data_IF_055076179505
#
_entry.id   IF_055076179505
#
_cell.length_a   1.000
_cell.length_b   1.000
_cell.length_c   1.000
_cell.angle_alpha   90.00
_cell.angle_beta   90.00
_cell.angle_gamma   90.00
#
_symmetry.space_group_name_H-M   'P 1'
#
loop_
_entity.id
_entity.type
_entity.pdbx_description
1 polymer ?
#
# COMPACT_ATOMS: atom_id res chain seq x y z
N UNK A 1 -1.78 17.72 -5.34
CA UNK A 1 -0.68 16.96 -6.32
C UNK A 1 0.20 17.53 -7.34
N UNK A 2 0.89 17.13 -7.54
CA UNK A 2 1.76 17.48 -9.25
C UNK A 2 2.03 16.03 -10.18
N UNK A 3 1.63 16.76 -11.26
CA UNK A 3 1.45 15.26 -12.27
C UNK A 3 3.16 15.00 -12.19
N UNK A 4 3.99 15.72 -11.99
CA UNK A 4 5.43 15.21 -12.91
C UNK A 4 6.29 14.44 -11.51
N UNK A 5 5.03 14.27 -10.10
CA UNK A 5 5.97 13.77 -8.87
C UNK A 5 4.90 11.97 -9.71
N UNK A 6 3.41 12.05 -10.15
CA UNK A 6 3.03 11.09 -10.51
C UNK A 6 3.57 10.41 -11.38
N UNK A 7 4.29 10.97 -12.74
CA UNK A 7 4.93 10.61 -13.60
C UNK A 7 5.96 9.84 -13.26
N UNK A 8 6.69 10.29 -12.46
CA UNK A 8 7.61 9.58 -11.63
C UNK A 8 7.77 8.73 -10.90
N UNK A 9 6.54 8.37 -10.20
CA UNK A 9 6.45 7.44 -9.27
C UNK A 9 5.93 6.25 -10.07
N UNK A 10 4.93 6.41 -11.08
CA UNK A 10 4.68 5.78 -12.47
C UNK A 10 5.66 4.96 -13.17
N UNK A 11 6.38 5.50 -13.58
CA UNK A 11 7.65 5.21 -14.26
C UNK A 11 8.34 4.22 -13.48
N UNK A 12 8.93 4.40 -12.10
CA UNK A 12 9.79 4.24 -11.00
C UNK A 12 9.05 2.49 -10.63
N UNK A 13 7.95 2.64 -10.58
CA UNK A 13 6.86 1.79 -9.84
C UNK A 13 6.51 0.28 -11.15
N UNK A 14 6.53 0.89 -12.63
CA UNK A 14 6.48 -0.18 -13.78
C UNK A 14 8.11 -0.81 -13.55
N UNK A 15 9.22 0.11 -13.60
CA UNK A 15 10.29 -0.86 -13.26
C UNK A 15 10.38 -1.78 -12.26
N UNK A 16 9.94 -1.54 -11.10
CA UNK A 16 9.72 -2.91 -10.51
C UNK A 16 8.99 -4.05 -10.21
N UNK A 17 8.11 -3.75 -11.15
CA UNK A 17 6.55 -4.34 -11.52
C UNK A 17 6.72 -5.10 -12.89
N UNK A 18 7.68 -4.63 -13.86
CA UNK A 18 8.18 -5.75 -14.99
C UNK A 18 9.99 -5.79 -14.61
N UNK A 19 10.17 -5.23 -13.29
CA UNK A 19 11.29 -6.06 -12.62
C UNK A 19 11.30 -7.16 -12.22
N UNK A 20 10.80 -7.32 -10.74
CA UNK A 20 10.94 -8.57 -10.18
C UNK A 20 9.12 -8.35 -8.96
N UNK A 21 7.90 -8.39 -9.40
CA UNK A 21 7.04 -8.01 -8.49
C UNK A 21 6.71 -8.50 -7.77
N UNK A 22 6.68 -7.21 -6.33
CA UNK A 22 6.77 -8.03 -4.79
C UNK A 22 5.58 -9.25 -4.65
N UNK A 23 6.46 -10.48 -4.21
CA UNK A 23 5.56 -11.86 -4.15
C UNK A 23 4.49 -11.58 -2.77
N UNK A 24 4.87 -10.99 -1.87
CA UNK A 24 4.11 -10.74 -0.27
C UNK A 24 3.70 -9.33 -0.24
N UNK A 25 2.90 -9.14 1.16
CA UNK A 25 2.25 -7.71 1.11
C UNK A 25 3.31 -6.89 1.26
N UNK A 26 4.32 -7.04 2.70
CA UNK A 26 5.01 -6.47 3.41
C UNK A 26 5.48 -5.51 1.87
N UNK A 27 6.50 -6.29 0.81
CA UNK A 27 7.45 -5.71 -0.31
C UNK A 27 6.85 -5.32 -0.96
N UNK A 28 5.05 -5.23 -1.14
CA UNK A 28 4.24 -4.44 -2.14
C UNK A 28 3.95 -3.49 -1.24
N UNK A 29 4.13 -3.00 0.14
CA UNK A 29 3.97 -1.87 0.49
C UNK A 29 5.05 -1.16 0.14
N UNK A 30 6.24 -1.82 0.74
CA UNK A 30 7.47 -0.83 0.73
C UNK A 30 7.46 -0.36 -0.68
N UNK A 31 7.69 -0.95 -1.76
CA UNK A 31 8.05 -1.01 -2.66
C UNK A 31 7.16 -0.41 -3.70
N UNK A 32 5.86 -0.27 -3.32
CA UNK A 32 4.56 0.10 -4.64
C UNK A 32 3.74 0.98 -3.73
N UNK A 33 3.35 0.81 -2.63
CA UNK A 33 2.69 1.38 -1.77
C UNK A 33 2.79 2.91 -1.46
N UNK A 34 3.58 2.40 -0.11
CA UNK A 34 4.22 3.45 0.56
C UNK A 34 4.83 4.75 -0.20
N UNK A 35 6.00 4.93 -1.14
CA UNK A 35 5.98 5.58 -2.33
C UNK A 35 4.71 6.17 -3.05
N UNK A 36 3.72 5.98 -3.30
CA UNK A 36 2.32 5.97 -3.91
C UNK A 36 1.95 7.32 -2.86
N UNK A 37 1.63 7.02 -1.61
CA UNK A 37 1.08 7.37 -0.49
C UNK A 37 1.69 8.96 -0.29
N UNK A 38 3.19 8.78 0.07
CA UNK A 38 4.23 9.94 -0.02
C UNK A 38 3.46 10.79 -1.43
N UNK A 39 3.73 10.24 -2.60
CA UNK A 39 3.29 10.91 -4.13
C UNK A 39 1.86 11.84 -3.51
N UNK A 40 1.05 11.52 -2.78
CA UNK A 40 -0.18 11.78 -2.20
C UNK A 40 -0.40 12.89 -1.09
N UNK A 41 1.35 12.69 -0.52
CA UNK A 41 1.69 13.82 0.91
C UNK A 41 1.00 13.55 2.10
N UNK A 42 0.54 11.33 1.96
CA UNK A 42 0.63 11.02 3.34
C UNK A 42 2.20 10.52 3.72
N UNK A 43 2.33 10.54 4.84
CA UNK A 43 3.56 9.47 5.53
C UNK A 43 3.33 8.75 6.17
N UNK A 44 3.78 7.08 6.27
CA UNK A 44 3.49 6.08 6.67
C UNK A 44 4.31 5.94 8.10
N UNK A 45 4.87 6.83 8.08
CA UNK A 45 6.15 7.33 9.55
C UNK A 45 5.23 7.60 10.29
N UNK A 46 4.58 9.02 10.08
CA UNK A 46 4.01 10.24 11.08
C UNK A 46 2.99 9.09 12.00
N UNK A 47 2.87 9.68 13.09
CA UNK A 47 2.18 9.37 14.15
C UNK A 47 0.65 9.63 13.81
N UNK A 48 0.33 10.05 12.54
CA UNK A 48 -1.07 10.21 11.97
C UNK A 48 -1.37 8.84 10.99
N UNK A 49 -0.38 7.96 11.07
CA UNK A 49 -0.80 6.67 10.29
C UNK A 49 -0.66 5.40 11.28
N UNK A 50 -2.02 4.55 11.80
CA UNK A 50 -2.15 3.33 12.37
C UNK A 50 -1.92 2.38 10.91
N UNK A 51 -0.56 1.84 11.64
CA UNK A 51 -0.75 0.67 9.89
C UNK A 51 -0.98 -0.60 10.91
N UNK A 52 -1.54 -1.78 10.38
CA UNK A 52 -1.63 -3.18 10.78
C UNK A 52 -2.79 -3.27 11.56
N UNK A 53 -4.31 -2.75 11.44
CA UNK A 53 -5.15 -2.75 11.70
C UNK A 53 -6.54 -3.12 11.37
N UNK A 54 -7.78 -3.04 12.14
CA UNK A 54 -8.71 -3.61 11.73
C UNK A 54 -9.86 -2.73 11.93
N UNK A 55 -10.89 -2.82 11.08
CA UNK A 55 -11.86 -1.45 10.79
C UNK A 55 -13.21 -2.34 10.35
N UNK A 56 -14.06 -3.03 11.34
CA UNK A 56 -15.17 -3.49 10.51
C UNK A 56 -15.28 -4.57 10.81
N UNK A 57 -14.34 -5.72 11.09
CA UNK A 57 -13.52 -6.98 10.70
C UNK A 57 -12.53 -6.85 9.82
N UNK A 58 -12.42 -5.78 8.68
CA UNK A 58 -11.97 -5.83 7.73
C UNK A 58 -10.25 -5.51 8.10
N UNK A 59 -9.12 -5.95 7.77
CA UNK A 59 -7.93 -6.23 7.73
C UNK A 59 -7.29 -5.26 6.94
N UNK A 60 -6.69 -3.81 7.22
CA UNK A 60 -6.24 -2.31 6.71
C UNK A 60 -4.79 -2.34 7.05
N UNK A 61 -4.13 -2.38 6.14
CA UNK A 61 -2.47 -2.25 6.47
C UNK A 61 -2.37 -0.68 6.61
N UNK A 62 -3.13 0.38 6.25
CA UNK A 62 -3.07 1.52 6.83
C UNK A 62 -4.22 2.29 6.90
N UNK A 63 -4.50 3.23 7.83
CA UNK A 63 -5.41 4.45 8.30
C UNK A 63 -4.64 5.55 8.81
N UNK A 64 -4.86 6.33 8.02
CA UNK A 64 -4.50 7.55 8.11
C UNK A 64 -5.21 8.33 9.11
N UNK A 65 -5.05 9.62 9.55
CA UNK A 65 -5.51 10.82 9.98
C UNK A 65 -5.28 12.08 9.86
N UNK A 66 -5.91 13.60 9.62
CA UNK A 66 -5.54 14.59 9.54
C UNK A 66 -6.06 15.39 10.54
N UNK A 67 -5.13 15.77 11.19
CA UNK A 67 -5.44 16.86 12.64
C UNK A 67 -6.16 15.63 13.92
N UNK A 68 -5.96 14.51 13.47
CA UNK A 68 -6.30 13.46 14.52
C UNK A 68 -7.66 13.07 13.52
N UNK A 69 -7.83 13.42 13.28
CA UNK A 69 -9.46 13.01 12.25
C UNK A 69 -9.00 11.60 11.62
N UNK A 70 -9.53 10.10 11.76
CA UNK A 70 -9.33 9.69 10.58
C UNK A 70 -9.83 9.70 9.13
N UNK A 71 -9.14 9.52 8.04
CA UNK A 71 -9.37 10.28 7.18
C UNK A 71 -8.73 9.30 5.80
N UNK A 72 -8.47 8.33 5.56
CA UNK A 72 -8.64 7.53 4.77
C UNK A 72 -8.18 6.03 5.28
N UNK A 73 -8.61 5.15 4.27
CA UNK A 73 -8.63 3.44 4.37
C UNK A 73 -7.83 3.13 3.56
N UNK A 74 -6.47 2.48 3.72
CA UNK A 74 -5.63 1.95 2.88
C UNK A 74 -5.94 0.02 2.78
N UNK A 75 -5.89 -0.81 1.95
CA UNK A 75 -5.98 -2.10 1.79
C UNK A 75 -4.76 -2.76 0.68
N UNK A 76 -4.38 -3.25 0.62
CA UNK A 76 -2.97 -4.05 0.38
C UNK A 76 -3.13 -5.38 -0.03
N UNK A 77 -3.13 -5.80 -1.61
CA UNK A 77 -2.71 -7.44 -1.80
C UNK A 77 -1.78 -7.37 -2.29
N UNK A 78 -0.60 -8.39 -2.44
CA UNK A 78 0.79 -8.70 -3.23
C UNK A 78 0.28 -8.07 -4.63
N UNK A 79 1.70 -7.94 -5.08
CA UNK A 79 1.67 -7.27 -6.98
C UNK A 79 1.43 -8.64 -7.75
N UNK A 80 2.40 -9.73 -7.04
CA UNK A 80 1.51 -11.16 -7.99
C UNK A 80 -0.12 -11.92 -7.86
N UNK A 81 -0.41 -10.95 -7.29
CA UNK A 81 -2.33 -11.19 -6.95
C UNK A 81 -3.39 -10.09 -7.88
N UNK A 82 -3.98 -10.58 -8.11
CA UNK A 82 -5.38 -9.59 -8.48
C UNK A 82 -6.02 -8.72 -7.15
N UNK A 83 -6.91 -7.80 -7.33
CA UNK A 83 -7.70 -6.91 -6.22
C UNK A 83 -9.14 -7.97 -5.65
N UNK A 84 -9.01 -8.66 -5.18
CA UNK A 84 -10.17 -9.53 -4.41
C UNK A 84 -11.80 -8.80 -4.25
N UNK A 85 -12.72 -9.00 -5.03
CA UNK A 85 -14.20 -9.20 -5.12
C UNK A 85 -14.86 -9.11 -3.53
N UNK A 86 -13.89 -9.71 -2.63
CA UNK A 86 -14.78 -9.88 -1.19
C UNK A 86 -14.07 -8.89 -0.53
N UNK A 87 -13.11 -8.77 -0.55
CA UNK A 87 -12.13 -7.63 0.25
C UNK A 87 -12.16 -6.34 -0.04
N UNK A 88 -12.77 -5.82 -1.41
CA UNK A 88 -13.45 -4.99 -1.88
C UNK A 88 -14.74 -4.43 -0.88
N UNK A 89 -15.83 -5.69 -1.23
CA UNK A 89 -17.00 -5.71 -0.56
C UNK A 89 -16.68 -5.24 1.19
N UNK A 90 -15.68 -5.68 1.70
CA UNK A 90 -15.51 -5.38 3.28
C UNK A 90 -14.59 -3.60 3.11
N UNK A 91 -14.38 -3.79 2.45
CA UNK A 91 -13.40 -2.43 2.69
C UNK A 91 -14.75 -0.91 2.33
N UNK A 92 -15.74 -1.38 1.36
CA UNK A 92 -17.21 -0.86 1.62
C UNK A 92 -17.95 -0.50 2.69
N UNK A 93 -18.00 -1.98 3.01
CA UNK A 93 -18.72 -1.90 4.67
C UNK A 93 -18.25 -1.24 5.70
N UNK A 94 -16.70 -1.54 5.71
CA UNK A 94 -15.86 -0.66 6.85
C UNK A 94 -16.06 1.17 6.49
N UNK A 95 -16.21 1.65 4.95
CA UNK A 95 -15.99 3.16 5.15
C UNK A 95 -17.41 3.17 5.95
N UNK A 96 -18.72 2.18 5.32
CA UNK A 96 -19.84 2.80 5.93
C UNK A 96 -20.00 2.73 7.65
N UNK A 97 -19.57 2.09 8.33
CA UNK A 97 -19.70 1.66 9.39
C UNK A 97 -18.70 2.88 10.50
N UNK A 98 -17.50 2.76 9.90
CA UNK A 98 -16.48 3.90 10.32
C UNK A 98 -16.93 5.13 9.87
N UNK A 99 -17.67 5.53 8.50
CA UNK A 99 -18.28 6.93 8.31
C UNK A 99 -17.30 7.92 7.56
N UNK A 100 -15.75 7.18 7.54
CA UNK A 100 -14.68 7.59 6.67
C UNK A 100 -14.72 7.43 5.55
N UNK A 101 -14.97 8.79 4.27
CA UNK A 101 -15.28 8.75 2.97
C UNK A 101 -14.61 8.38 2.03
N UNK A 102 -13.16 7.82 2.05
CA UNK A 102 -12.11 7.74 1.02
C UNK A 102 -11.66 6.56 1.92
N UNK A 103 -11.20 5.43 0.66
CA UNK A 103 -10.44 4.52 0.93
C UNK A 103 -9.85 4.09 -0.60
N UNK A 104 -8.64 3.34 -0.44
CA UNK A 104 -7.67 2.83 -1.36
C UNK A 104 -7.34 1.66 -1.77
N UNK A 105 -7.75 0.76 -2.13
CA UNK A 105 -7.58 -0.89 -2.16
C UNK A 105 -6.25 -1.23 -3.91
N UNK A 106 -4.86 -1.90 -3.78
CA UNK A 106 -4.24 -1.35 -4.51
C UNK A 106 -3.38 -2.76 -4.33
N UNK A 107 -2.87 -2.92 -5.80
CA UNK A 107 -1.83 -4.44 -5.39
C UNK A 107 -0.59 -3.32 -5.72
N UNK A 108 0.29 -2.02 -6.21
CA UNK A 108 0.88 -1.23 -6.68
C UNK A 108 0.60 -1.51 -8.43
N UNK A 109 -0.18 -2.30 -8.97
CA UNK A 109 -0.35 -2.46 -10.24
C UNK A 109 -2.09 -2.18 -10.82
N UNK A 110 -2.72 -2.16 -9.49
CA UNK A 110 -4.35 -2.35 -10.24
C UNK A 110 -4.69 -1.13 -8.80
N UNK A 111 -5.69 -0.13 -9.11
CA UNK A 111 -5.74 0.49 -7.94
C UNK A 111 -7.21 0.72 -7.93
N UNK A 112 -8.27 0.85 -6.89
CA UNK A 112 -9.23 0.87 -6.71
C UNK A 112 -9.97 2.40 -6.06
N UNK A 113 -10.01 3.03 -5.87
CA UNK A 113 -10.57 4.47 -5.45
C UNK A 113 -11.87 4.56 -5.28
N UNK A 114 -12.05 4.83 -3.77
CA UNK A 114 -13.75 4.81 -3.20
C UNK A 114 -13.87 5.73 -2.44
N UNK A 115 -15.13 6.31 -3.41
CA UNK A 115 -14.87 7.96 -2.61
C UNK A 115 -16.61 8.67 -2.52
N UNK A 116 -16.79 8.45 -0.96
CA UNK A 116 -17.92 8.77 -0.49
C UNK A 116 -18.67 9.96 -1.04
N UNK A 117 -19.93 9.85 -1.42
CA UNK A 117 -20.35 11.23 -1.93
C UNK A 117 -21.30 12.03 -0.57
N UNK A 118 -21.14 13.03 -0.58
CA UNK A 118 -21.77 13.90 0.29
C UNK A 118 -23.10 14.07 0.21
N UNK A 119 -23.71 13.79 -0.63
CA UNK A 119 -25.53 13.42 -0.55
C UNK A 119 -25.59 11.91 0.43
N UNK A 120 -25.87 12.31 1.66
CA UNK A 120 -26.21 10.78 2.56
C UNK A 120 -27.03 9.75 2.26
N UNK A 121 -26.78 9.30 0.95
CA UNK A 121 -27.91 7.81 0.38
C UNK A 121 -26.50 7.08 -0.20
N UNK A 122 -24.97 6.77 0.69
CA UNK A 122 -24.53 5.38 0.48
C UNK A 122 -24.03 4.95 -0.93
N UNK A 123 -23.93 6.77 -1.64
CA UNK A 123 -23.42 6.61 -3.29
C UNK A 123 -21.98 6.61 -3.25
N UNK A 124 -20.97 5.97 -3.51
CA UNK A 124 -19.94 6.01 -3.37
C UNK A 124 -19.35 6.05 -4.73
N UNK A 125 -18.26 6.87 -5.02
CA UNK A 125 -17.94 7.20 -6.35
C UNK A 125 -16.56 6.04 -6.41
N UNK A 126 -16.95 5.24 -7.89
CA UNK A 126 -15.60 4.31 -7.37
C UNK A 126 -14.70 4.60 -8.87
N UNK A 127 -12.92 4.66 -9.10
CA UNK A 127 -12.67 4.64 -9.83
C UNK A 127 -11.23 3.51 -9.62
N UNK A 128 -11.64 2.56 -10.49
CA UNK A 128 -10.68 1.44 -11.02
C UNK A 128 -9.71 1.77 -12.26
N UNK A 129 -8.44 2.00 -11.72
CA UNK A 129 -7.30 1.59 -12.89
C UNK A 129 -6.10 1.13 -12.36
N UNK A 130 -5.46 0.79 -13.73
CA UNK A 130 -4.06 0.21 -13.58
C UNK A 130 -2.76 1.22 -13.55
N UNK A 131 -1.45 0.98 -12.80
CA UNK A 131 -0.49 1.96 -12.82
C UNK A 131 -0.12 2.73 -13.75
N UNK A 132 -0.57 2.22 -15.02
CA UNK A 132 0.07 2.99 -16.36
C UNK A 132 -0.94 3.95 -16.54
N UNK A 133 -2.70 3.96 -15.92
CA UNK A 133 -3.71 5.06 -16.38
C UNK A 133 -3.84 5.76 -14.85
N UNK A 134 -3.04 5.80 -14.35
CA UNK A 134 -3.04 6.82 -12.94
C UNK A 134 -2.69 8.13 -13.41
N UNK A 135 -1.79 8.56 -14.62
CA UNK A 135 -1.67 9.81 -15.10
C UNK A 135 -2.39 10.53 -15.87
N UNK A 136 -3.48 9.62 -16.26
CA UNK A 136 -4.72 10.12 -17.53
C UNK A 136 -6.05 10.62 -15.99
N UNK A 137 -5.63 10.19 -14.78
CA UNK A 137 -7.01 10.12 -13.53
C UNK A 137 -6.44 11.40 -12.89
N UNK A 138 -5.31 11.96 -13.28
CA UNK A 138 -4.45 12.87 -11.95
C UNK A 138 -5.68 14.08 -11.30
N UNK A 139 -6.74 14.67 -11.95
CA UNK A 139 -8.12 15.07 -11.21
C UNK A 139 -8.74 14.38 -10.30
N UNK A 140 -8.75 13.29 -10.62
CA UNK A 140 -9.81 12.57 -9.82
C UNK A 140 -9.05 11.90 -8.20
N UNK A 141 -7.67 11.30 -8.32
CA UNK A 141 -6.81 11.15 -7.59
C UNK A 141 -6.17 12.19 -7.04
N UNK A 142 -6.18 13.65 -7.20
CA UNK A 142 -6.04 14.80 -6.33
C UNK A 142 -6.80 14.89 -5.19
N UNK A 143 -8.10 14.02 -4.91
CA UNK A 143 -8.87 14.08 -4.22
C UNK A 143 -8.65 13.12 -3.19
N UNK A 144 -7.62 12.18 -3.34
CA UNK A 144 -7.25 11.70 -2.12
C UNK A 144 -5.81 12.28 -1.60
N UNK A 145 -5.66 13.21 -2.12
CA UNK A 145 -4.31 13.52 -1.21
C UNK A 145 -4.52 14.20 -0.18
N UNK A 146 -3.74 13.95 0.58
CA UNK A 146 -3.85 14.54 2.03
C UNK A 146 -4.42 16.05 2.23
N UNK A 147 -3.91 16.73 1.31
CA UNK A 147 -4.33 18.37 1.38
C UNK A 147 -6.27 18.28 1.04
N UNK A 148 -5.81 18.08 0.19
CA UNK A 148 -7.85 17.65 -0.52
C UNK A 148 -8.33 17.23 0.42
N UNK A 149 -8.05 15.85 1.25
CA UNK A 149 -8.93 15.56 2.01
C UNK A 149 -8.35 16.38 3.28
N UNK A 150 -7.85 16.97 3.77
CA UNK A 150 -8.23 17.77 5.24
C UNK A 150 -8.34 18.92 4.77
N UNK A 151 -8.77 19.59 3.57
CA UNK A 151 -9.71 20.37 3.19
C UNK A 151 -11.17 20.19 3.62
N UNK A 152 -11.62 19.23 3.58
CA UNK A 152 -13.23 18.45 3.40
C UNK A 152 -13.17 18.53 4.96
N UNK A 153 -12.35 18.16 5.98
CA UNK A 153 -12.63 16.97 7.73
C UNK A 153 -12.72 18.79 8.40
N UNK A 154 -13.94 18.75 9.32
CA UNK A 154 -14.46 19.47 10.30
C UNK A 154 -14.00 18.52 11.43
N UNK A 155 -13.04 18.91 12.34
CA UNK A 155 -12.37 18.50 13.72
C UNK A 155 -13.53 18.46 14.38
N UNK A 156 -14.39 19.34 14.63
CA UNK A 156 -15.09 19.73 15.75
C UNK A 156 -16.25 19.13 15.31
N UNK A 157 -16.60 18.65 14.12
CA UNK A 157 -18.01 17.68 13.37
C UNK A 157 -17.96 16.63 14.55
N UNK A 158 -19.53 16.08 14.54
CA UNK A 158 -19.88 14.86 15.30
C UNK A 158 -19.41 13.52 13.96
N UNK A 159 -19.19 13.37 12.79
CA UNK A 159 -18.31 12.97 12.18
C UNK A 159 -17.16 12.67 12.49
N UNK A 160 -16.52 13.59 13.22
CA UNK A 160 -14.95 13.45 13.10
C UNK A 160 -15.20 12.31 14.30
N UNK A 161 -16.00 12.81 15.33
CA UNK A 161 -16.03 11.95 16.82
C UNK A 161 -16.04 10.34 16.14
N UNK A 162 -17.15 10.22 15.36
CA UNK A 162 -17.88 9.22 15.06
C UNK A 162 -17.00 8.45 14.26
N UNK A 163 -15.88 8.42 13.37
CA UNK A 163 -14.46 8.40 12.91
C UNK A 163 -13.37 8.04 13.88
N UNK A 164 -12.91 8.71 14.42
CA UNK A 164 -12.61 8.48 15.95
C UNK A 164 -12.87 7.13 16.89
N UNK A 165 -13.98 6.78 17.23
CA UNK A 165 -14.85 6.02 18.28
C UNK A 165 -15.07 4.37 17.19
N UNK A 166 -14.80 4.43 15.91
CA UNK A 166 -14.66 3.41 15.06
C UNK A 166 -13.90 2.55 15.31
N UNK A 167 -12.49 3.70 14.95
CA UNK A 167 -10.99 3.23 15.04
C UNK A 167 -10.84 2.41 16.60
N UNK A 168 -11.13 3.23 17.34
CA UNK A 168 -10.78 2.89 18.77
C UNK A 168 -11.93 2.03 19.53
N UNK A 169 -12.71 1.14 18.59
CA UNK A 169 -14.03 0.45 19.15
C UNK A 169 -13.34 -0.94 19.58
N UNK A 170 -12.75 -1.44 19.62
CA UNK A 170 -11.69 -2.76 20.11
C UNK A 170 -11.70 -2.24 21.50
N UNK A 171 -10.55 -1.02 21.79
CA UNK A 171 -9.59 -1.14 22.75
C UNK A 171 -10.70 -0.16 23.61
N UNK A 172 -11.46 0.61 22.95
CA UNK A 172 -12.91 0.82 24.01
C UNK A 172 -13.91 0.29 25.04
N UNK A 173 -13.91 -0.95 23.88
CA UNK A 173 -14.69 -2.17 24.62
C UNK A 173 -14.09 -2.37 25.94
N UNK A 174 -13.08 -3.08 25.17
CA UNK A 174 -11.79 -3.73 25.97
C UNK A 174 -11.39 -3.20 27.37
N UNK A 175 -11.30 -2.12 27.78
CA UNK A 175 -10.95 -1.16 28.65
C UNK A 175 -12.26 -0.17 29.56
N UNK A 176 -13.54 -0.35 29.04
CA UNK A 176 -14.73 0.21 29.72
C UNK A 176 -15.86 -1.61 30.17
N UNK A 177 -15.16 -2.56 29.84
CA UNK A 177 -15.74 -3.93 30.27
C UNK A 177 -14.67 -4.25 31.19
N UNK A 178 -13.16 -3.95 31.28
CA UNK A 178 -12.21 -4.18 32.44
C UNK A 178 -12.70 -3.44 33.70
N UNK A 179 -12.95 -1.81 33.35
CA UNK A 179 -13.61 -1.11 34.29
C UNK A 179 -14.86 -1.40 35.12
N UNK A 180 -15.69 -1.96 34.40
CA UNK A 180 -16.85 -2.54 34.55
C UNK A 180 -16.79 -3.67 35.77
N UNK A 181 -15.99 -4.48 35.00
CA UNK A 181 -15.93 -5.98 35.99
C UNK A 181 -15.09 -5.63 37.22
N UNK A 182 -13.97 -4.71 37.50
CA UNK A 182 -13.35 -4.13 38.44
C UNK A 182 -14.32 -3.65 39.12
N UNK A 183 -14.92 -2.77 39.19
CA UNK A 183 -16.06 -2.72 40.03
C UNK A 183 -17.07 -2.83 40.22
N UNK A 184 -17.64 -4.44 39.84
CA UNK A 184 -18.97 -5.19 39.95
C UNK A 184 -18.18 -6.19 40.63
N UNK A 185 -17.11 -6.88 40.45
CA UNK A 185 -16.29 -7.81 41.37
C UNK A 185 -16.60 -9.33 40.52
N UNK A 186 -17.19 -9.47 39.50
CA UNK A 186 -18.09 -10.43 39.06
C UNK A 186 -17.73 -10.65 37.97
N UNK A 187 -16.03 -11.75 37.62
CA UNK A 187 -15.81 -12.46 36.62
C UNK A 187 -17.43 -13.64 35.60
N UNK A 188 -18.02 -13.98 36.51
CA UNK A 188 -19.38 -14.38 36.21
C UNK A 188 -20.20 -13.54 34.88
N UNK A 189 -19.70 -12.69 34.75
CA UNK A 189 -20.78 -11.84 33.89
C UNK A 189 -20.11 -11.11 32.86
N UNK A 190 -19.00 -11.44 32.13
CA UNK A 190 -18.23 -10.41 31.70
C UNK A 190 -18.10 -10.46 30.25
N UNK A 191 -18.51 -11.41 29.37
CA UNK A 191 -18.99 -12.07 28.25
C UNK A 191 -20.91 -11.15 28.04
N UNK A 192 -20.85 -10.83 28.79
CA UNK A 192 -22.64 -10.11 28.96
C UNK A 192 -22.37 -8.77 29.12
N UNK A 193 -21.22 -8.46 29.97
CA UNK A 193 -20.54 -6.95 30.06
C UNK A 193 -19.81 -6.11 28.72
N UNK A 194 -19.72 -7.52 28.39
CA UNK A 194 -18.73 -7.04 26.55
C UNK A 194 -19.57 -7.06 25.55
N UNK A 195 -20.50 -7.52 25.54
CA UNK A 195 -21.75 -8.03 24.57
C UNK A 195 -22.97 -6.44 24.81
N UNK A 196 -23.10 -6.02 25.99
CA UNK A 196 -23.73 -5.13 26.74
C UNK A 196 -23.20 -3.27 26.07
N UNK A 197 -21.30 -3.54 26.12
CA UNK A 197 -20.82 -2.64 25.78
C UNK A 197 -20.40 -2.29 24.82
N UNK A 198 -20.00 -3.40 23.87
CA UNK A 198 -20.23 -3.25 22.48
C UNK A 198 -21.02 -2.76 22.09
N UNK A 199 -22.34 -3.19 22.24
CA UNK A 199 -23.92 -2.55 21.78
C UNK A 199 -23.86 -0.90 22.12
N UNK A 200 -23.51 -0.55 22.97
CA UNK A 200 -23.25 0.47 24.30
C UNK A 200 -22.73 1.73 22.95
N UNK A 201 -21.63 1.32 22.58
CA UNK A 201 -20.31 1.68 22.01
C UNK A 201 -20.85 1.62 20.41
N UNK A 202 -21.42 0.76 19.96
CA UNK A 202 -22.47 1.11 18.41
C UNK A 202 -23.52 2.13 18.42
N UNK A 203 -24.25 1.89 19.34
CA UNK A 203 -25.53 3.18 19.90
C UNK A 203 -24.57 4.84 19.52
N UNK A 204 -23.11 4.81 20.36
CA UNK A 204 -22.63 6.26 20.29
C UNK A 204 -22.13 6.19 19.02
N UNK A 205 -21.61 5.43 18.35
CA UNK A 205 -20.90 5.26 16.99
C UNK A 205 -22.33 5.68 16.17
N UNK A 206 -23.14 5.36 15.83
CA UNK A 206 -24.93 5.43 14.80
C UNK A 206 -25.25 6.96 15.43
N UNK A 207 -24.83 7.37 16.61
CA UNK A 207 -25.45 8.73 17.28
C UNK A 207 -24.39 10.04 17.10
N UNK A 208 -23.19 9.37 16.21
CA UNK A 208 -22.30 10.85 16.00
C UNK A 208 -22.29 10.53 14.70
N UNK A 209 -22.37 9.32 14.12
CA UNK A 209 -22.60 8.95 12.65
C UNK A 209 -23.70 9.94 11.78
N UNK A 210 -24.48 10.06 12.31
CA UNK A 210 -26.21 10.61 11.78
C UNK A 210 -26.52 11.93 11.99
N UNK A 211 -26.11 12.84 11.04
CA UNK A 211 -25.78 14.12 10.99
C UNK A 211 -26.93 14.46 9.82
N UNK A 212 -27.39 13.62 8.94
CA UNK A 212 -28.76 13.90 8.33
C UNK A 212 -30.11 12.95 9.38
N UNK A 213 -31.32 13.88 8.92
CA UNK A 213 -32.46 13.00 9.51
C UNK A 213 -32.97 12.26 9.13
N UNK A 214 -32.40 11.11 9.07
CA UNK A 214 -33.00 10.00 8.44
C UNK A 214 -33.95 9.18 9.71
N UNK A 215 -35.23 9.52 8.97
CA UNK A 215 -36.30 8.27 9.47
C UNK A 215 -36.07 7.16 8.48
N UNK A 216 -35.83 6.17 9.72
CA UNK A 216 -35.72 4.74 8.38
C UNK A 216 -36.64 4.60 7.55
N UNK A 217 -36.23 4.53 6.47
CA UNK A 217 -37.35 3.75 5.30
C UNK A 217 -37.17 2.73 5.62
N UNK A 218 -38.63 1.96 5.84
CA UNK A 218 -38.69 0.76 5.63
C UNK A 218 -38.44 0.27 4.04
N UNK A 219 -38.27 -0.60 3.75
CA UNK A 219 -37.67 -0.95 2.13
C UNK A 219 -36.86 -0.42 1.24
N UNK A 220 -35.37 -0.19 2.12
CA UNK A 220 -34.50 0.54 0.39
C UNK A 220 -34.47 -1.46 -0.02
N UNK A 221 -34.57 -1.51 -1.59
CA UNK A 221 -33.99 -2.66 -2.47
C UNK A 221 -33.11 -2.84 -2.31
N UNK A 222 -32.47 -4.30 -2.36
CA UNK A 222 -31.28 -5.40 -3.00
C UNK A 222 -29.88 -4.65 -3.68
N UNK A 223 -29.32 -3.91 -2.09
CA UNK A 223 -27.63 -3.50 -2.61
C UNK A 223 -26.67 -4.65 -2.99
N UNK A 224 -27.64 -6.03 -3.46
CA UNK A 224 -26.75 -6.65 -4.09
C UNK A 224 -26.51 -7.17 -5.49
N UNK A 225 -27.26 -6.01 -6.53
CA UNK A 225 -26.88 -6.51 -7.74
C UNK A 225 -25.84 -5.02 -8.49
N UNK A 226 -25.16 -4.47 -7.88
CA UNK A 226 -24.44 -3.22 -8.48
C UNK A 226 -22.86 -3.62 -8.62
N UNK A 227 -22.85 -4.74 -8.41
CA UNK A 227 -21.20 -5.44 -8.19
C UNK A 227 -20.51 -5.77 -9.57
N UNK A 228 -21.20 -4.84 -10.55
CA UNK A 228 -20.29 -5.54 -11.86
C UNK A 228 -19.49 -4.63 -11.91
N UNK A 229 -18.09 -5.48 -11.31
CA UNK A 229 -16.67 -5.40 -11.17
C UNK A 229 -16.11 -5.23 -12.35
N UNK A 230 -16.09 -4.59 -13.81
CA UNK A 230 -15.69 -4.69 -15.07
C UNK A 230 -13.80 -4.67 -15.33
N UNK A 231 -13.58 -5.30 -14.53
CA UNK A 231 -11.96 -6.28 -14.90
C UNK A 231 -11.96 -5.92 -16.33
N UNK A 232 -11.20 -5.34 -17.08
CA UNK A 232 -10.72 -5.44 -18.43
C UNK A 232 -9.74 -6.47 -18.46
N UNK A 233 -10.39 -7.48 -19.19
CA UNK A 233 -9.36 -8.35 -19.54
C UNK A 233 -8.88 -8.11 -20.82
N UNK A 234 -8.02 -7.95 -20.84
CA UNK A 234 -7.06 -7.69 -21.96
C UNK A 234 -6.57 -8.40 -22.78
N UNK A 235 -8.02 -9.01 -23.63
CA UNK A 235 -7.50 -10.48 -24.85
C UNK A 235 -6.35 -10.33 -25.62
N UNK A 236 -5.16 -10.91 -25.51
CA UNK A 236 -4.38 -11.41 -26.25
C UNK A 236 -4.36 -12.31 -27.06
N UNK A 237 -4.00 -12.46 -27.85
CA UNK A 237 -4.00 -13.40 -29.26
C UNK A 237 -5.23 -15.15 -29.46
N UNK A 238 -4.94 -14.68 -30.85
CA UNK A 238 -6.29 -15.34 -31.91
C UNK A 238 -5.58 -16.24 -32.87
N UNK A 239 -6.20 -17.94 -32.32
CA UNK A 239 -5.69 -18.57 -33.30
C UNK A 239 -6.57 -19.50 -33.54
N UNK A 240 -7.08 -19.53 -34.40
CA UNK A 240 -8.41 -20.42 -35.07
C UNK A 240 -8.60 -21.63 -35.43
N UNK A 241 -9.30 -22.51 -35.03
CA UNK A 241 -9.21 -24.04 -35.90
C UNK A 241 -11.03 -24.07 -36.12
N UNK A 242 -11.35 -23.97 -37.36
CA UNK A 242 -12.89 -24.15 -37.55
C UNK A 242 -13.02 -25.92 -37.58
N UNK A 243 -14.77 -25.78 -37.65
CA UNK A 243 -15.42 -26.89 -37.99
C UNK A 243 -16.92 -27.29 -36.83
N UNK A 244 -17.50 -26.59 -37.59
CA UNK A 244 -18.53 -27.25 -38.51
C UNK A 244 -19.17 -28.31 -38.14
N UNK A 245 -20.54 -28.78 -38.09
CA UNK A 245 -21.25 -30.29 -37.62
C UNK A 245 -23.04 -29.81 -37.38
N UNK A 246 -23.49 -29.31 -38.08
CA UNK A 246 -24.84 -29.99 -38.71
C UNK A 246 -25.10 -30.92 -37.48
N UNK A 247 -26.36 -31.38 -37.50
CA UNK A 247 -27.85 -31.86 -37.61
C UNK A 247 -29.32 -31.81 -36.74
N UNK A 248 -30.21 -31.33 -37.34
CA UNK A 248 -31.58 -31.97 -37.04
C UNK A 248 -32.43 -32.34 -35.41
N UNK A 249 -32.94 -31.94 -35.22
CA UNK A 249 -34.71 -32.84 -34.95
C UNK A 249 -34.69 -32.84 -33.79
N UNK A 250 -36.55 -32.83 -33.74
CA UNK A 250 -37.55 -32.63 -34.10
C UNK A 250 -38.70 -31.70 -33.10
N UNK A 251 -39.98 -31.40 -33.80
CA UNK A 251 -41.27 -31.27 -33.25
C UNK A 251 -41.09 -31.33 -31.55
N UNK A 252 -42.69 -30.89 -30.86
CA UNK A 252 -43.65 -29.67 -30.93
C UNK A 252 -44.04 -28.64 -30.19
N UNK A 253 -45.60 -27.87 -30.30
CA UNK A 253 -46.82 -27.83 -31.12
C UNK A 253 -47.32 -26.40 -30.70
N UNK A 254 -48.12 -25.33 -31.15
CA UNK A 254 -48.90 -24.59 -30.22
C UNK A 254 -48.71 -23.54 -30.24
N UNK A 255 -49.15 -22.41 -31.75
CA UNK A 255 -50.55 -22.21 -32.04
C UNK A 255 -51.39 -21.00 -31.08
N UNK A 256 -51.51 -20.12 -31.12
CA UNK A 256 -51.25 -19.37 -32.27
C UNK A 256 -51.50 -17.98 -31.98
N UNK A 257 -51.52 -16.76 -32.66
CA UNK A 257 -51.96 -16.21 -33.61
C UNK A 257 -52.76 -14.67 -32.85
N UNK A 258 -52.79 -13.18 -33.30
CA UNK A 258 -52.29 -12.48 -34.73
C UNK A 258 -52.72 -11.66 -34.43
N UNK A 259 -51.41 -10.22 -35.67
CA UNK A 259 -51.66 -9.37 -36.56
C UNK A 259 -51.87 -8.13 -35.94
N UNK A 260 -50.55 -7.98 -36.42
CA UNK A 260 -49.62 -6.12 -36.69
C UNK A 260 -51.20 -5.42 -37.53
N UNK A 261 -51.10 -4.34 -37.80
CA UNK A 261 -50.02 -3.21 -38.64
C UNK A 261 -49.21 -2.05 -38.03
N UNK A 262 -48.49 -1.72 -38.77
CA UNK A 262 -48.14 0.02 -38.43
C UNK A 262 -48.70 0.72 -39.40
N UNK A 263 -49.01 1.99 -39.24
CA UNK A 263 -48.04 2.35 -40.89
C UNK A 263 -47.04 3.57 -40.25
N UNK A 264 -46.12 3.32 -41.06
CA UNK A 264 -45.38 4.82 -40.81
C UNK A 264 -44.89 6.16 -41.45
N UNK A 265 -44.61 7.21 -41.59
CA UNK A 265 -44.10 8.49 -42.37
C UNK A 265 -44.28 9.18 -41.71
N UNK A 266 -43.72 10.69 -42.13
CA UNK A 266 -44.20 12.23 -41.84
C UNK A 266 -43.26 12.95 -41.43
N UNK A 267 -42.20 13.16 -42.24
CA UNK A 267 -41.71 15.04 -42.14
C UNK A 267 -41.08 16.07 -41.27
N UNK A 268 -40.04 16.09 -41.50
CA UNK A 268 -39.51 17.98 -40.76
C UNK A 268 -40.19 18.83 -41.93
N UNK A 269 -40.31 20.00 -41.69
CA UNK A 269 -39.49 20.76 -41.14
C UNK A 269 -39.88 22.06 -40.38
N UNK A 270 -39.03 23.54 -40.73
CA UNK A 270 -39.12 24.83 -40.40
C UNK A 270 -39.98 25.39 -39.26
N UNK A 271 -39.35 27.04 -38.76
CA UNK A 271 -38.64 27.47 -38.95
C UNK A 271 -38.41 28.86 -37.70
N UNK A 272 -37.40 29.21 -37.15
CA UNK A 272 -36.65 30.50 -37.03
C UNK A 272 -37.39 31.82 -36.04
N UNK A 273 -36.67 32.41 -35.73
CA UNK A 273 -36.68 34.03 -35.23
C UNK A 273 -37.18 34.09 -33.94
N UNK A 274 -36.61 35.22 -33.57
CA UNK A 274 -35.11 36.04 -33.76
C UNK A 274 -35.34 37.37 -32.59
N UNK A 275 -33.93 37.85 -32.43
CA UNK A 275 -33.41 38.96 -31.73
C UNK A 275 -33.39 38.74 -30.20
N UNK A 276 -32.41 39.07 -29.93
CA UNK A 276 -31.35 40.18 -30.06
C UNK A 276 -31.42 41.72 -29.12
N UNK A 277 -30.26 41.93 -28.30
CA UNK A 277 -29.76 43.29 -28.34
C UNK A 277 -28.52 43.48 -27.85
N UNK A 278 -27.65 43.47 -28.15
CA UNK A 278 -26.21 44.67 -27.56
C UNK A 278 -26.15 45.74 -27.95
N UNK A 279 -25.71 46.68 -27.26
CA UNK A 279 -24.19 46.76 -27.09
C UNK A 279 -23.67 47.54 -25.75
N UNK A 280 -22.77 47.98 -26.05
CA UNK A 280 -21.78 48.95 -26.35
C UNK A 280 -19.63 48.67 -25.64
N UNK A 281 -19.21 49.25 -27.15
CA UNK A 281 -17.96 50.01 -27.00
C UNK A 281 -17.14 50.61 -25.53
N UNK A 282 -15.79 50.56 -25.86
CA UNK A 282 -14.82 51.17 -25.33
C UNK A 282 -13.37 51.01 -25.24
N UNK A 283 -12.51 51.14 -25.92
CA UNK A 283 -11.32 51.07 -26.14
C UNK A 283 -10.35 52.20 -25.48
N UNK A 284 -8.63 51.91 -25.72
CA UNK A 284 -7.91 53.05 -25.58
C UNK A 284 -7.38 53.27 -24.11
N UNK A 285 -5.62 53.45 -24.33
CA UNK A 285 -4.99 53.44 -24.88
C UNK A 285 -3.46 54.00 -24.47
N UNK A 286 -2.29 53.29 -24.60
CA UNK A 286 -0.69 53.73 -24.08
C UNK A 286 -0.18 54.04 -22.97
N UNK A 287 0.88 54.68 -22.66
CA UNK A 287 2.39 54.41 -23.09
C UNK A 287 3.12 54.72 -21.83
N UNK A 288 5.08 54.81 -22.40
CA UNK A 288 5.79 54.89 -21.18
C UNK A 288 6.03 54.04 -20.40
N UNK A 289 7.55 53.87 -20.54
CA UNK A 289 8.54 54.05 -21.29
C UNK A 289 10.06 54.09 -20.21
N UNK A 290 11.20 53.94 -20.60
CA UNK A 290 12.51 53.96 -19.68
C UNK A 290 13.09 52.76 -18.99
N UNK A 291 14.11 52.37 -19.80
CA UNK A 291 15.47 52.90 -20.17
C UNK A 291 16.75 52.92 -19.05
N UNK A 292 17.60 52.67 -19.83
CA UNK A 292 19.19 52.75 -19.00
C UNK A 292 19.74 51.09 -18.73
N UNK A 293 20.67 50.50 -18.77
CA UNK A 293 21.89 50.74 -19.20
C UNK A 293 23.20 50.59 -18.89
N UNK A 294 23.90 49.53 -19.34
CA UNK A 294 25.35 48.82 -19.08
C UNK A 294 25.70 47.37 -19.89
N UNK A 295 26.20 46.60 -20.79
CA UNK A 295 27.29 47.64 -21.29
C UNK A 295 28.89 47.30 -20.70
N UNK A 296 29.33 46.45 -21.09
CA UNK A 296 30.78 46.15 -21.14
C UNK A 296 30.76 44.67 -20.18
N UNK A 297 32.17 43.73 -20.48
CA UNK A 297 32.94 43.69 -21.55
C UNK A 297 33.39 42.41 -21.85
N UNK A 298 33.77 41.86 -23.10
CA UNK A 298 34.12 40.73 -23.48
C UNK A 298 35.35 40.37 -23.37
N UNK A 299 35.71 39.05 -22.77
CA UNK A 299 37.51 38.74 -23.16
C UNK A 299 37.38 37.31 -23.34
N UNK A 300 37.84 36.93 -24.67
CA UNK A 300 38.15 35.79 -25.26
C UNK A 300 39.63 35.46 -25.48
N UNK A 301 40.41 34.48 -25.55
CA UNK A 301 41.21 33.67 -26.31
C UNK A 301 40.63 32.23 -26.48
N UNK A 302 40.36 31.74 -27.57
CA UNK A 302 41.82 31.26 -28.32
C UNK A 302 42.31 30.48 -27.84
N UNK A 303 43.69 29.56 -28.16
CA UNK A 303 42.69 28.80 -29.56
C UNK A 303 43.51 27.22 -29.49
N UNK A 304 42.86 26.08 -30.23
CA UNK A 304 43.71 25.27 -31.02
C UNK A 304 43.43 23.84 -29.90
N UNK A 305 43.02 22.82 -30.50
CA UNK A 305 43.53 21.10 -29.62
C UNK A 305 42.31 20.44 -30.54
N UNK A 306 42.42 19.99 -31.83
CA UNK A 306 42.07 19.24 -33.05
C UNK A 306 42.55 17.76 -32.80
N UNK A 307 42.14 16.55 -32.75
CA UNK A 307 42.03 15.38 -33.05
C UNK A 307 40.48 15.03 -32.80
N UNK A 308 40.40 14.02 -34.21
CA UNK A 308 39.04 13.23 -34.80
C UNK A 308 40.07 12.00 -33.98
N UNK A 309 39.35 11.57 -33.38
CA UNK A 309 39.56 9.33 -33.55
C UNK A 309 38.12 9.07 -33.54
N UNK A 310 38.21 7.81 -34.20
CA UNK A 310 36.34 7.43 -34.79
C UNK A 310 35.95 6.15 -33.33
N UNK A 311 35.41 5.98 -32.60
CA UNK A 311 34.86 4.94 -32.57
C UNK A 311 35.43 4.01 -31.83
N UNK A 312 35.13 3.32 -30.81
CA UNK A 312 34.74 1.89 -30.21
C UNK A 312 33.55 1.94 -29.27
N UNK A 313 33.04 1.02 -28.71
CA UNK A 313 32.21 0.70 -28.04
C UNK A 313 32.73 -0.55 -27.05
N UNK A 314 32.94 0.13 -25.54
CA UNK A 314 33.63 -0.44 -24.55
C UNK A 314 32.61 -1.64 -23.84
N UNK A 315 32.89 -2.97 -23.81
CA UNK A 315 32.23 -3.46 -23.17
C UNK A 315 32.96 -3.63 -21.93
N UNK A 316 32.22 -3.37 -20.82
CA UNK A 316 33.24 -3.56 -19.08
C UNK A 316 33.13 -5.00 -18.90
N UNK A 317 34.00 -6.41 -19.75
CA UNK A 317 33.85 -7.51 -19.12
C UNK A 317 34.91 -7.28 -17.85
N UNK A 318 34.83 -8.52 -16.75
CA UNK A 318 35.83 -9.12 -15.66
C UNK A 318 37.46 -8.16 -15.86
N UNK A 319 37.61 -7.60 -14.72
CA UNK A 319 39.04 -7.51 -14.26
C UNK A 319 38.73 -8.32 -12.93
N UNK A 320 39.44 -9.71 -13.70
CA UNK A 320 39.65 -10.57 -12.44
C UNK A 320 41.40 -10.30 -11.56
N UNK A 321 41.15 -9.38 -10.97
CA UNK A 321 42.71 -8.74 -9.66
C UNK A 321 42.46 -9.62 -8.61
N UNK A 322 42.61 -10.48 -7.94
CA UNK A 322 42.92 -11.68 -7.34
C UNK A 322 43.94 -11.03 -6.31
N UNK A 323 43.60 -10.14 -5.51
CA UNK A 323 44.16 -10.06 -4.42
C UNK A 323 43.44 -9.68 -3.38
N UNK A 324 43.31 -10.92 -2.72
CA UNK A 324 42.94 -11.36 -1.27
C UNK A 324 42.93 -10.32 -0.69
N UNK A 325 41.50 -9.52 -0.40
CA UNK A 325 41.24 -8.37 0.74
C UNK A 325 40.82 -8.63 1.27
N UNK A 326 40.66 -8.30 2.56
CA UNK A 326 40.09 -8.99 4.13
C UNK A 326 38.74 -8.17 4.39
N UNK A 327 37.59 -8.22 3.07
CA UNK A 327 36.24 -7.81 2.65
C UNK A 327 35.87 -8.54 3.06
N UNK A 328 34.81 -8.49 3.93
CA UNK A 328 33.50 -9.15 4.12
C UNK A 328 32.48 -8.20 3.16
N UNK A 329 31.91 -9.07 2.52
CA UNK A 329 31.22 -8.24 1.09
C UNK A 329 29.81 -9.46 0.77
N UNK A 330 28.32 -8.70 1.22
CA UNK A 330 27.19 -9.08 0.90
C UNK A 330 26.91 -8.92 -0.18
N UNK A 331 26.18 -9.79 -1.26
CA UNK A 331 25.67 -9.55 -2.31
C UNK A 331 24.15 -9.63 -2.36
N UNK A 332 23.30 -9.14 -2.52
CA UNK A 332 21.86 -9.02 -2.46
C UNK A 332 21.50 -9.14 -4.21
N UNK A 333 20.12 -10.60 -3.70
CA UNK A 333 20.18 -11.28 -5.36
C UNK A 333 18.34 -11.01 -4.94
N UNK A 334 18.13 -10.20 -5.63
CA UNK A 334 16.04 -11.03 -5.95
C UNK A 334 15.95 -12.04 -6.94
N UNK A 335 14.48 -12.23 -7.33
CA UNK A 335 14.24 -13.50 -8.55
C UNK A 335 15.24 -13.38 -9.79
N UNK A 336 15.55 -12.04 -9.92
CA UNK A 336 16.31 -11.71 -11.08
C UNK A 336 17.57 -11.50 -11.43
N UNK A 337 18.23 -11.44 -10.10
CA UNK A 337 20.12 -11.01 -10.32
C UNK A 337 20.24 -10.56 -9.54
N UNK A 338 21.66 -9.77 -9.23
CA UNK A 338 22.10 -8.82 -8.44
C UNK A 338 21.71 -7.74 -8.15
N UNK A 339 21.22 -7.34 -6.61
CA UNK A 339 20.23 -5.95 -7.25
C UNK A 339 21.32 -4.94 -5.93
N UNK A 340 22.20 -5.13 -5.44
CA UNK A 340 23.28 -4.40 -4.74
C UNK A 340 24.95 -5.24 -4.54
N UNK A 341 25.32 -4.49 -3.88
CA UNK A 341 26.94 -5.11 -2.75
C UNK A 341 26.76 -3.91 -1.58
N UNK A 342 27.66 -4.65 -0.35
CA UNK A 342 27.70 -3.84 0.77
C UNK A 342 28.91 -5.01 1.19
N UNK A 343 30.10 -4.03 1.51
CA UNK A 343 31.24 -4.57 1.88
C UNK A 343 32.41 -3.59 2.94
N UNK A 344 33.10 -4.49 3.63
CA UNK A 344 33.28 -3.28 4.92
C UNK A 344 34.58 -4.44 5.23
N UNK A 345 36.07 -4.28 6.16
CA UNK A 345 37.18 -4.69 6.06
C UNK A 345 36.80 -5.58 7.57
N UNK A 346 35.09 -5.27 8.31
CA UNK A 346 35.32 -6.35 9.27
C UNK A 346 33.83 -6.63 9.48
N UNK A 347 33.48 -8.22 9.78
CA UNK A 347 31.71 -8.52 9.71
C UNK A 347 31.36 -7.91 10.71
N UNK A 348 31.33 -7.56 11.57
CA UNK A 348 30.05 -6.56 12.50
C UNK A 348 29.94 -5.32 11.86
N UNK A 349 30.42 -4.40 10.90
CA UNK A 349 30.02 -3.25 10.32
C UNK A 349 29.57 -3.96 8.75
N UNK A 350 29.98 -4.70 8.59
CA UNK A 350 29.46 -4.90 7.31
C UNK A 350 27.65 -5.29 7.46
N UNK A 351 27.57 -6.16 8.71
CA UNK A 351 25.96 -6.74 9.33
C UNK A 351 25.45 -5.08 10.05
N UNK A 352 26.18 -4.13 10.12
CA UNK A 352 25.18 -3.05 10.82
C UNK A 352 24.73 -2.35 9.33
N UNK A 353 25.50 -1.82 8.19
CA UNK A 353 25.72 -1.82 7.08
C UNK A 353 24.78 -2.63 5.84
N UNK A 354 25.04 -3.52 5.98
CA UNK A 354 23.68 -4.85 5.62
C UNK A 354 22.27 -4.38 6.11
N UNK A 355 22.39 -4.41 7.48
CA UNK A 355 20.82 -4.10 8.54
C UNK A 355 20.26 -2.62 7.85
N UNK A 356 21.07 -1.93 8.13
CA UNK A 356 20.86 -0.08 7.63
C UNK A 356 20.24 -0.28 6.18
N UNK A 357 21.28 -0.38 5.17
CA UNK A 357 20.53 -0.96 3.41
C UNK A 357 19.30 -1.91 3.56
N UNK A 358 18.79 -3.00 4.21
CA UNK A 358 18.06 -3.52 4.36
C UNK A 358 16.81 -2.14 5.08
N UNK A 359 17.12 -1.97 5.90
CA UNK A 359 16.38 -0.90 6.23
C UNK A 359 15.38 -0.02 5.51
N UNK A 360 16.62 0.87 4.65
CA UNK A 360 16.10 2.08 3.83
C UNK A 360 15.41 0.98 2.45
N UNK A 361 15.14 -0.46 2.21
CA UNK A 361 14.77 -0.62 1.49
C UNK A 361 13.92 -2.11 1.29
N UNK A 362 14.35 -2.71 2.30
CA UNK A 362 13.56 -3.88 2.39
C UNK A 362 12.77 -4.49 3.86
N UNK A 363 13.19 -4.15 4.91
CA UNK A 363 12.76 -4.20 6.75
C UNK A 363 11.81 -3.57 6.92
N UNK A 364 11.27 -2.71 6.25
CA UNK A 364 10.06 -2.06 6.44
C UNK A 364 8.91 -2.96 7.42
N UNK A 365 8.75 -2.86 8.81
CA UNK A 365 7.15 -3.67 9.23
C UNK A 365 8.36 -4.60 9.59
N UNK A 366 9.85 -4.43 10.33
CA UNK A 366 10.08 -5.88 11.41
C UNK A 366 9.61 -5.65 13.10
N UNK A 367 8.80 -6.15 13.17
CA UNK A 367 7.98 -5.85 14.90
C UNK A 367 9.64 -6.85 15.80
N UNK A 368 9.78 -5.63 16.47
CA UNK A 368 10.47 -5.33 18.10
C UNK A 368 10.06 -5.94 18.78
N UNK A 369 10.99 -6.91 19.97
CA UNK A 369 11.90 -7.71 19.65
C UNK A 369 11.79 -8.26 18.57
N UNK A 370 12.98 -8.20 17.95
CA UNK A 370 13.02 -9.62 17.07
C UNK A 370 14.37 -10.38 17.18
N UNK A 371 13.90 -11.91 16.14
CA UNK A 371 14.90 -13.15 16.16
C UNK A 371 15.20 -13.93 15.15
N UNK A 372 16.36 -14.22 14.74
CA UNK A 372 16.33 -15.27 13.28
C UNK A 372 15.40 -16.27 13.11
N UNK A 373 15.54 -16.61 14.53
CA UNK A 373 14.67 -17.88 14.83
C UNK A 373 13.09 -17.50 14.35
N UNK A 374 12.47 -16.58 14.29
CA UNK A 374 11.18 -16.16 13.78
C UNK A 374 11.08 -16.92 12.36
N UNK A 375 11.98 -16.41 11.61
CA UNK A 375 12.25 -16.91 10.18
C UNK A 375 12.11 -17.53 9.80
N UNK A 376 12.35 -18.89 10.52
CA UNK A 376 12.29 -20.36 10.51
C UNK A 376 10.76 -20.59 10.90
N UNK A 377 9.96 -19.76 12.05
CA UNK A 377 8.96 -20.20 12.67
C UNK A 377 7.58 -20.19 11.75
N UNK A 378 7.76 -19.18 10.68
CA UNK A 378 6.45 -18.60 9.80
C UNK A 378 6.81 -19.66 8.78
N UNK A 379 7.20 -20.35 8.11
CA UNK A 379 7.42 -21.59 7.30
C UNK A 379 7.16 -22.75 7.61
N UNK A 380 6.62 -23.25 8.90
CA UNK A 380 6.50 -24.27 9.80
C UNK A 380 4.97 -24.86 9.48
N UNK A 381 4.21 -23.68 9.09
CA UNK A 381 2.22 -24.34 9.38
C UNK A 381 2.04 -25.34 8.65
N UNK A 382 2.29 -26.33 7.57
CA UNK A 382 1.68 -26.68 6.74
C UNK A 382 2.10 -28.46 6.16
N UNK A 383 1.98 -29.54 7.84
CA UNK A 383 1.94 -30.49 7.67
C UNK A 383 1.56 -31.86 8.86
N UNK A 384 0.24 -32.19 9.31
CA UNK A 384 -0.52 -32.48 10.02
C UNK A 384 0.12 -34.27 9.68
N UNK A 385 0.80 -35.06 10.31
CA UNK A 385 0.92 -36.31 10.57
C UNK A 385 0.92 -36.57 12.61
N UNK A 386 0.03 -36.88 13.03
CA UNK A 386 -0.11 -37.58 14.07
C UNK A 386 1.00 -38.51 14.29
N UNK A 387 1.39 -38.73 15.39
CA UNK A 387 2.26 -40.02 15.77
C UNK A 387 1.99 -39.99 16.95
N UNK A 388 1.88 -41.22 17.84
CA UNK A 388 1.61 -41.27 19.66
C UNK A 388 2.69 -41.38 19.90
N UNK A 389 3.30 -40.64 20.76
CA UNK A 389 3.65 -41.04 22.59
C UNK A 389 4.92 -41.98 22.63
N UNK A 390 6.22 -40.94 23.48
CA UNK A 390 6.31 -41.92 24.35
C UNK A 390 7.20 -40.90 25.76
N UNK A 391 6.73 -41.02 26.60
CA UNK A 391 7.38 -40.14 28.07
C UNK A 391 8.26 -39.88 27.96
N UNK A 392 9.50 -39.06 27.71
CA UNK A 392 11.20 -39.27 27.62
C UNK A 392 11.60 -37.83 28.26
N UNK A 393 12.16 -38.29 29.66
CA UNK A 393 12.60 -36.80 29.73
C UNK A 393 12.85 -35.51 29.92
N UNK A 394 12.72 -34.65 30.67
CA UNK A 394 12.45 -33.48 30.33
C UNK A 394 13.85 -32.39 30.88
N UNK A 395 14.61 -32.54 29.90
CA UNK A 395 15.50 -31.38 29.94
C UNK A 395 15.76 -30.73 28.60
N UNK A 396 14.58 -29.93 27.90
CA UNK A 396 14.61 -29.47 26.55
C UNK A 396 15.08 -27.94 26.99
N UNK A 397 16.44 -27.68 26.98
CA UNK A 397 16.77 -26.23 26.67
C UNK A 397 16.86 -26.03 25.54
N UNK A 398 15.79 -25.49 25.24
CA UNK A 398 15.63 -24.87 24.41
C UNK A 398 16.64 -23.78 24.62
N UNK A 399 17.74 -23.04 23.45
CA UNK A 399 18.82 -22.31 23.41
C UNK A 399 17.71 -20.90 23.40
N UNK A 400 18.57 -20.01 23.63
CA UNK A 400 17.92 -18.71 24.21
C UNK A 400 17.73 -18.08 22.92
N UNK A 401 16.39 -17.38 22.94
CA UNK A 401 16.38 -16.99 21.81
C UNK A 401 16.53 -15.32 22.15
N UNK A 402 17.86 -15.43 20.87
CA UNK A 402 19.46 -14.24 21.36
C UNK A 402 18.21 -13.63 19.92
N UNK A 403 17.83 -12.43 20.71
CA UNK A 403 17.66 -10.98 20.35
C UNK A 403 18.23 -10.17 19.60
N UNK A 404 18.09 -10.23 18.28
CA UNK A 404 19.17 -9.71 17.34
C UNK A 404 18.98 -7.89 17.31
N UNK A 405 17.40 -7.82 17.50
CA UNK A 405 17.09 -5.84 16.83
C UNK A 405 15.91 -6.00 17.60
N UNK A 406 16.68 -4.65 18.58
CA UNK A 406 14.99 -3.90 19.39
C UNK A 406 14.89 -2.60 19.45
N UNK A 407 13.84 -1.93 19.78
CA UNK A 407 13.56 -0.47 20.38
C UNK A 407 14.79 -0.13 21.60
N UNK A 408 15.13 -0.93 22.24
CA UNK A 408 16.32 -0.42 23.49
C UNK A 408 18.06 -1.25 23.23
N UNK A 409 18.13 -1.16 23.97
CA UNK A 409 19.87 -2.11 23.92
C UNK A 409 19.56 -3.06 25.23
N UNK A 410 18.22 -3.65 24.86
CA UNK A 410 18.29 -5.06 25.87
C UNK A 410 17.56 -6.52 24.80
N UNK A 411 17.77 -7.29 25.07
CA UNK A 411 16.98 -8.52 24.63
C UNK A 411 15.63 -8.62 25.02
N UNK A 412 14.74 -9.76 24.40
CA UNK A 412 13.62 -9.91 24.72
C UNK A 412 12.96 -10.22 26.22
N UNK A 413 14.01 -10.72 26.78
CA UNK A 413 14.13 -11.16 28.11
C UNK A 413 14.64 -10.24 29.35
N UNK A 414 14.84 -9.05 28.92
CA UNK A 414 15.04 -7.54 29.30
C UNK A 414 16.71 -7.63 29.76
N UNK A 415 17.43 -8.98 29.61
CA UNK A 415 18.67 -8.39 29.79
C UNK A 415 19.07 -7.65 28.68
N UNK A 416 20.91 -6.96 28.95
CA UNK A 416 21.04 -5.98 28.34
C UNK A 416 22.04 -6.58 27.12
N UNK A 417 21.77 -6.09 25.48
CA UNK A 417 22.79 -6.17 24.57
C UNK A 417 24.40 -6.54 24.90
N UNK A 418 24.95 -7.36 24.38
CA UNK A 418 26.26 -8.15 24.61
C UNK A 418 27.22 -6.71 23.86
N UNK A 419 26.73 -6.19 22.42
CA UNK A 419 27.50 -5.18 21.54
C UNK A 419 26.60 -4.62 20.89
N UNK A 420 25.27 -3.84 21.72
CA UNK A 420 24.24 -3.14 21.24
C UNK A 420 25.03 -1.71 20.35
N UNK A 421 24.48 -1.89 18.87
CA UNK A 421 24.97 -0.59 18.04
C UNK A 421 23.26 0.19 17.69
N UNK A 422 23.88 1.53 17.96
CA UNK A 422 22.47 2.20 17.35
C UNK A 422 22.18 2.30 15.86
N UNK A 423 21.43 1.94 15.40
CA UNK A 423 20.94 2.43 13.49
C UNK A 423 20.51 3.54 13.48
N UNK A 424 20.60 4.70 12.48
CA UNK A 424 20.13 5.37 11.81
C UNK A 424 18.47 5.69 12.43
N UNK A 425 17.45 4.56 12.12
CA UNK A 425 16.02 4.70 12.88
C UNK A 425 16.11 4.61 13.77
N UNK A 426 17.18 4.65 14.99
CA UNK A 426 16.75 4.50 16.35
C UNK A 426 16.62 3.55 17.05
N UNK A 427 16.59 2.18 16.05
CA UNK A 427 16.83 0.32 16.85
C UNK A 427 18.30 0.41 16.97
N UNK A 428 18.23 -0.89 17.91
CA UNK A 428 19.29 -1.89 18.68
C UNK A 428 20.02 -2.61 17.98
N UNK A 429 20.63 -2.99 16.99
CA UNK A 429 21.30 -4.10 16.38
C UNK A 429 22.34 -4.87 17.29
N UNK A 430 22.57 -6.00 18.11
CA UNK A 430 23.08 -7.01 18.91
C UNK A 430 24.38 -7.78 17.56
N UNK A 431 25.44 -6.35 17.84
CA UNK A 431 26.61 -7.02 17.14
C UNK A 431 27.94 -7.86 17.42
N UNK A 432 27.55 -8.72 19.14
CA UNK A 432 28.53 -9.48 19.31
C UNK A 432 28.36 -10.90 18.62
N UNK A 433 29.50 -11.46 18.14
CA UNK A 433 29.30 -12.94 17.85
C UNK A 433 30.91 -13.19 17.07
N UNK A 434 30.87 -14.17 16.50
CA UNK A 434 31.72 -14.90 15.69
C UNK A 434 31.69 -14.45 14.58
N UNK A 435 32.38 -14.58 13.49
CA UNK A 435 31.80 -14.53 11.70
C UNK A 435 30.59 -15.41 11.63
N UNK A 436 30.29 -16.52 12.00
CA UNK A 436 29.41 -17.47 11.57
C UNK A 436 28.08 -16.61 12.04
N UNK A 437 27.99 -15.64 13.01
CA UNK A 437 27.07 -15.38 14.08
C UNK A 437 26.55 -14.55 13.09
N UNK A 438 27.43 -13.40 12.61
CA UNK A 438 27.39 -12.65 11.75
C UNK A 438 26.58 -12.83 10.28
N UNK A 439 27.29 -13.68 9.68
CA UNK A 439 27.27 -14.27 8.72
C UNK A 439 25.76 -14.95 8.86
N UNK A 440 24.88 -15.57 9.58
CA UNK A 440 23.89 -16.03 10.05
C UNK A 440 22.96 -14.78 9.99
N UNK A 441 22.95 -13.74 10.85
CA UNK A 441 22.54 -12.66 11.22
C UNK A 441 21.88 -11.74 9.63
N UNK A 442 23.41 -11.93 8.80
CA UNK A 442 23.23 -11.20 7.56
C UNK A 442 21.97 -11.72 6.52
N UNK A 443 22.02 -13.45 6.87
CA UNK A 443 21.37 -13.90 6.07
C UNK A 443 19.69 -14.32 6.83
N UNK A 444 19.57 -14.08 7.82
CA UNK A 444 18.05 -14.23 8.35
C UNK A 444 17.29 -12.97 8.32
N UNK A 445 18.08 -11.48 8.20
CA UNK A 445 17.57 -10.21 7.71
C UNK A 445 17.17 -9.77 6.49
N UNK A 446 18.34 -10.90 5.84
CA UNK A 446 18.30 -10.56 4.02
C UNK A 446 16.78 -11.38 3.58
N UNK A 447 16.65 -12.63 4.59
CA UNK A 447 15.51 -13.61 4.00
C UNK A 447 14.58 -13.12 4.44
N UNK A 448 14.48 -12.41 5.37
CA UNK A 448 13.49 -11.41 6.33
C UNK A 448 12.69 -10.35 5.46
N UNK A 449 13.55 -9.61 4.74
CA UNK A 449 13.42 -8.77 3.49
C UNK A 449 12.73 -9.34 2.13
N UNK A 450 12.86 -10.45 2.07
CA UNK A 450 12.29 -11.18 0.65
C UNK A 450 13.46 -11.38 -0.30
N UNK A 451 14.50 -11.01 0.45
CA UNK A 451 16.21 -11.37 -0.63
C UNK A 451 16.65 -12.51 -0.46
N UNK A 452 17.81 -12.30 -1.30
CA UNK A 452 18.76 -13.73 -0.95
C UNK A 452 20.45 -13.01 -1.49
N UNK A 453 20.84 -13.69 0.48
CA UNK A 453 22.39 -12.77 0.01
C UNK A 453 23.18 -13.65 -0.17
N UNK A 454 24.81 -13.46 -1.10
CA UNK A 454 26.01 -14.21 -1.40
C UNK A 454 26.93 -13.70 -0.44
N UNK A 455 27.56 -14.35 0.47
CA UNK A 455 28.59 -13.68 1.19
C UNK A 455 30.29 -14.14 0.54
N UNK A 456 30.60 -13.22 0.62
CA UNK A 456 31.79 -12.99 -0.59
C UNK A 456 33.21 -12.58 0.31
N UNK A 457 34.36 -12.51 -0.15
CA UNK A 457 35.80 -12.53 0.47
C UNK A 457 35.72 -12.92 2.16
N UNK A 458 36.14 -12.82 3.16
CA UNK A 458 36.96 -13.07 4.09
C UNK A 458 35.77 -13.67 4.98
N UNK A 459 33.83 -13.78 4.91
CA UNK A 459 33.31 -14.87 5.05
C UNK A 459 33.79 -16.26 5.12
N UNK A 460 34.32 -16.20 3.93
CA UNK A 460 35.07 -18.04 3.44
C UNK A 460 35.80 -19.04 4.00
N UNK A 461 36.71 -17.51 4.77
CA UNK A 461 38.38 -18.27 5.13
C UNK A 461 38.43 -18.92 7.17
N UNK A 462 38.07 -20.38 6.60
CA UNK A 462 37.73 -21.38 8.02
C UNK A 462 38.81 -22.39 7.66
#
# INVERSE_FOLDING_TARGET
MTGAALRTFVARSRSVVESAPPAVRPATRTWLVDPFLETLGWDVHANSCTAETTVDETALEYVFAVDTVPALLVAVEPATETLQKDRARSLLEAMAWSGIDRALYTNGRQFLFLAGTATGAGAIDRLACSLDELTDHEESIDHFTRAAVGQRLDPTSRQAVARQLALERPQLVDELVATLTDATGEAASAAALETATARFVDQLLVSFGSDDGMQLPGDAPNVHEDVSLQFTESTADETAVAGDGTTAEDEREGDGSDTEPAPASGAKPNTETESAVGPDDGVDQRNSGRDEGTDGTAETPKSEGATDTDDSADATADTDDDAATDSYVVRFFNDRGSIGAIGHSQSHEALVQTTEYLFERGLSGISVPWSPADVESEQGVDTDQSRSGTAGDSTNSSPPSTTVLNDTPHTADGTPMAEPRELSNGLYLETAGTLDVHGTRVEALTKRAGLRAMLTGAWNDE
#
